data_IF_736993551242
#
_entry.id   IF_736993551242
#
_cell.length_a   1.000
_cell.length_b   1.000
_cell.length_c   1.000
_cell.angle_alpha   90.00
_cell.angle_beta   90.00
_cell.angle_gamma   90.00
#
_symmetry.space_group_name_H-M   'P 1'
#
loop_
_entity.id
_entity.type
_entity.pdbx_description
1 polymer ?
#
# COMPACT_ATOMS: atom_id res chain seq x y z
N UNK A 1 -20.79 -49.09 16.97
CA UNK A 1 -21.64 -49.01 18.30
C UNK A 1 -20.65 -48.99 18.99
N UNK A 2 -19.95 -47.74 19.80
CA UNK A 2 -19.24 -47.66 20.74
C UNK A 2 -20.32 -46.60 21.76
N UNK A 3 -20.91 -46.92 22.64
CA UNK A 3 -21.77 -45.93 23.79
C UNK A 3 -20.47 -44.89 24.83
N UNK A 4 -20.74 -43.83 24.64
CA UNK A 4 -20.08 -42.76 25.65
C UNK A 4 -20.71 -42.53 26.29
N UNK A 5 -20.55 -42.13 28.03
CA UNK A 5 -21.57 -42.14 29.15
C UNK A 5 -21.28 -40.40 29.50
N UNK A 6 -22.79 -40.58 29.71
CA UNK A 6 -23.24 -39.20 30.56
C UNK A 6 -22.64 -38.60 31.59
N UNK A 7 -22.47 -37.41 32.01
CA UNK A 7 -22.53 -36.89 33.35
C UNK A 7 -22.81 -35.08 32.98
N UNK A 8 -24.19 -34.82 33.00
CA UNK A 8 -24.78 -34.34 34.14
C UNK A 8 -23.79 -33.26 34.87
N UNK A 9 -24.01 -31.59 35.56
CA UNK A 9 -25.17 -31.24 35.30
C UNK A 9 -25.14 -29.63 35.02
N UNK A 10 -25.73 -29.04 34.27
CA UNK A 10 -26.85 -27.94 35.09
C UNK A 10 -25.76 -26.90 36.25
N UNK A 11 -25.58 -25.75 35.68
CA UNK A 11 -25.79 -24.73 36.81
C UNK A 11 -26.54 -23.23 35.95
N UNK A 12 -27.66 -23.48 36.12
CA UNK A 12 -28.83 -22.08 35.82
C UNK A 12 -28.15 -20.75 36.72
N UNK A 13 -28.13 -19.55 35.77
CA UNK A 13 -27.59 -18.00 36.38
C UNK A 13 -27.85 -17.24 35.75
N UNK A 14 -29.26 -16.61 35.50
CA UNK A 14 -29.54 -15.51 35.36
C UNK A 14 -29.15 -14.09 36.02
N UNK A 15 -28.38 -12.88 35.53
CA UNK A 15 -28.38 -11.80 35.95
C UNK A 15 -29.34 -11.12 34.80
N UNK A 16 -30.10 -10.51 35.06
CA UNK A 16 -31.09 -9.52 34.67
C UNK A 16 -30.48 -8.35 35.06
N UNK A 17 -30.44 -6.77 34.40
CA UNK A 17 -30.48 -5.30 34.91
C UNK A 17 -29.82 -4.49 34.79
N UNK A 18 -29.02 -3.43 33.46
CA UNK A 18 -29.57 -2.21 33.71
C UNK A 18 -27.98 -1.43 34.03
N UNK A 19 -27.20 -1.54 32.89
CA UNK A 19 -26.13 -0.33 32.93
C UNK A 19 -26.34 0.98 32.09
N UNK A 20 -27.45 2.20 32.58
CA UNK A 20 -27.99 3.00 32.12
C UNK A 20 -26.47 4.09 32.28
N UNK A 21 -26.32 4.33 31.75
CA UNK A 21 -24.77 5.34 31.65
C UNK A 21 -25.67 6.77 31.44
N UNK A 22 -25.21 7.69 31.93
CA UNK A 22 -25.93 9.07 32.02
C UNK A 22 -25.31 9.53 30.77
N UNK A 23 -26.11 9.61 29.71
CA UNK A 23 -25.51 10.56 28.41
C UNK A 23 -25.52 11.84 28.71
N UNK A 24 -24.05 12.31 29.59
CA UNK A 24 -23.91 13.77 29.57
C UNK A 24 -23.80 14.34 27.81
N UNK A 25 -24.93 14.83 28.00
CA UNK A 25 -25.12 15.81 26.73
C UNK A 25 -24.38 17.24 26.64
N UNK A 26 -23.21 17.16 25.67
CA UNK A 26 -22.27 17.89 25.61
C UNK A 26 -23.41 18.88 24.46
N UNK A 27 -23.59 20.42 25.28
CA UNK A 27 -24.30 21.22 24.05
C UNK A 27 -23.16 21.23 23.01
N UNK A 28 -23.56 21.06 21.37
CA UNK A 28 -23.42 21.67 20.35
C UNK A 28 -22.03 22.73 21.12
N UNK A 29 -22.65 24.20 21.55
CA UNK A 29 -22.46 25.03 21.97
C UNK A 29 -20.44 25.20 22.31
N UNK A 30 -21.05 23.81 23.15
CA UNK A 30 -19.47 23.41 24.25
C UNK A 30 -18.62 22.46 22.83
N UNK A 31 -18.86 22.13 22.48
CA UNK A 31 -17.81 20.91 20.93
C UNK A 31 -17.92 22.06 20.22
N UNK A 32 -18.10 22.82 20.02
CA UNK A 32 -17.36 23.98 18.94
C UNK A 32 -16.92 25.27 20.10
N UNK A 33 -16.82 25.45 21.29
CA UNK A 33 -16.04 26.38 21.89
C UNK A 33 -14.66 25.34 22.21
N UNK A 34 -14.36 24.06 22.51
CA UNK A 34 -13.64 23.17 22.06
C UNK A 34 -12.77 23.05 21.16
N UNK A 35 -13.44 22.95 19.97
CA UNK A 35 -12.78 22.51 18.71
C UNK A 35 -12.36 24.17 17.98
N UNK A 36 -12.64 24.90 18.35
CA UNK A 36 -11.98 26.56 18.39
C UNK A 36 -10.57 26.27 19.50
N UNK A 37 -10.88 25.78 20.33
CA UNK A 37 -9.77 26.38 21.22
C UNK A 37 -8.39 25.43 21.30
N UNK A 38 -8.77 24.13 20.50
CA UNK A 38 -7.99 22.76 20.28
C UNK A 38 -7.50 23.37 18.75
N UNK A 39 -8.16 24.50 17.80
CA UNK A 39 -7.71 24.70 16.59
C UNK A 39 -6.34 26.18 16.99
N UNK A 40 -6.64 26.55 18.13
CA UNK A 40 -5.70 27.63 18.55
C UNK A 40 -4.49 27.41 19.05
N UNK A 41 -4.36 26.28 20.12
CA UNK A 41 -3.90 25.27 20.19
C UNK A 41 -2.61 24.67 19.44
N UNK A 42 -3.25 24.58 18.23
CA UNK A 42 -1.71 23.87 17.46
C UNK A 42 -0.84 24.59 17.70
N UNK A 43 0.27 24.12 17.55
CA UNK A 43 2.03 24.34 17.12
C UNK A 43 1.76 25.06 16.22
N UNK A 44 2.66 26.24 15.58
CA UNK A 44 3.31 26.98 14.82
C UNK A 44 3.40 25.84 13.89
N UNK A 45 3.05 25.90 12.49
CA UNK A 45 3.04 24.83 11.44
C UNK A 45 4.82 24.66 10.81
N UNK A 46 5.17 23.92 11.10
CA UNK A 46 6.97 23.59 10.86
C UNK A 46 7.09 24.12 9.19
N UNK A 47 7.75 25.48 9.38
CA UNK A 47 7.92 26.35 8.33
C UNK A 47 8.78 25.51 7.00
N UNK A 48 8.25 25.28 6.12
CA UNK A 48 8.36 24.91 4.74
C UNK A 48 8.93 25.98 4.35
N UNK A 49 10.20 25.00 3.87
CA UNK A 49 11.47 26.09 3.87
C UNK A 49 11.37 25.81 1.94
N UNK A 50 11.20 26.38 0.95
CA UNK A 50 10.88 26.16 -0.16
C UNK A 50 12.43 26.08 -0.72
N UNK A 51 12.35 25.60 -2.22
CA UNK A 51 13.92 26.32 -3.15
C UNK A 51 13.98 27.35 -3.20
N UNK A 52 12.66 28.48 -3.08
CA UNK A 52 12.84 29.99 -2.98
C UNK A 52 13.40 30.89 -1.78
N UNK A 53 13.84 29.62 -0.49
CA UNK A 53 13.74 30.21 0.86
C UNK A 53 15.07 29.97 0.94
N UNK A 54 15.99 29.36 0.36
CA UNK A 54 17.42 28.88 0.39
C UNK A 54 18.69 30.01 -0.65
N UNK A 55 17.69 31.17 -1.56
CA UNK A 55 18.54 32.35 -1.50
C UNK A 55 18.52 33.01 -0.43
N UNK A 56 17.51 33.45 0.37
CA UNK A 56 17.52 34.10 1.56
C UNK A 56 19.15 33.93 2.28
N UNK A 57 19.16 32.59 2.31
CA UNK A 57 20.60 32.17 3.44
C UNK A 57 21.69 31.48 2.70
N UNK A 58 22.05 31.97 1.21
CA UNK A 58 22.88 32.05 0.79
C UNK A 58 24.07 33.21 0.39
N UNK A 59 23.63 34.12 1.11
CA UNK A 59 24.88 35.15 1.54
C UNK A 59 25.69 34.42 2.75
N UNK A 60 27.05 34.59 2.43
CA UNK A 60 28.52 34.51 3.37
C UNK A 60 28.57 35.24 4.49
N UNK A 61 27.57 35.45 5.30
CA UNK A 61 27.99 36.25 6.57
C UNK A 61 29.12 35.67 7.52
N UNK A 62 29.99 36.57 6.90
CA UNK A 62 31.52 36.36 7.30
C UNK A 62 30.91 37.20 8.70
N UNK A 63 31.62 36.51 10.29
CA UNK A 63 31.60 36.86 11.42
C UNK A 63 29.93 36.34 12.19
N UNK A 64 29.77 35.44 12.71
CA UNK A 64 29.92 35.11 14.09
C UNK A 64 30.33 33.26 14.43
N UNK A 65 31.53 33.44 14.96
CA UNK A 65 31.89 31.86 15.03
C UNK A 65 31.09 31.66 16.61
N UNK A 66 30.12 30.82 16.77
CA UNK A 66 29.01 30.34 17.61
C UNK A 66 30.06 29.39 17.77
N UNK A 67 31.29 29.42 18.85
CA UNK A 67 31.94 28.32 20.24
C UNK A 67 31.04 27.27 20.09
N UNK A 68 30.83 26.02 19.14
CA UNK A 68 30.30 24.80 19.78
C UNK A 68 31.75 24.12 21.05
N UNK A 69 31.59 23.85 22.14
CA UNK A 69 31.99 23.17 22.94
C UNK A 69 32.07 21.74 22.09
N UNK A 70 33.37 21.10 22.21
CA UNK A 70 33.90 20.62 21.34
C UNK A 70 33.74 19.09 21.95
N UNK A 71 32.71 18.32 21.61
CA UNK A 71 32.71 16.72 22.18
C UNK A 71 33.80 15.93 21.41
N UNK A 72 34.21 15.06 22.44
CA UNK A 72 35.64 14.08 22.00
C UNK A 72 35.56 13.71 20.80
N UNK A 73 36.70 13.91 19.95
CA UNK A 73 36.79 13.37 18.64
C UNK A 73 36.38 11.88 18.11
N UNK A 74 35.71 11.84 17.91
CA UNK A 74 35.32 10.66 17.34
C UNK A 74 36.16 10.36 15.69
N UNK A 75 36.99 9.81 15.71
CA UNK A 75 37.75 8.95 14.83
C UNK A 75 36.77 8.87 13.36
N UNK A 76 37.30 9.47 12.19
CA UNK A 76 36.53 9.00 11.03
C UNK A 76 36.78 7.40 10.53
N UNK A 77 35.45 7.01 11.22
CA UNK A 77 34.95 5.10 10.73
C UNK A 77 34.93 6.05 8.80
N UNK A 78 36.38 5.49 8.22
CA UNK A 78 35.93 5.19 6.66
C UNK A 78 34.89 4.28 6.76
N UNK A 79 34.25 5.22 6.00
CA UNK A 79 32.71 3.81 5.74
C UNK A 79 33.63 2.65 4.30
N UNK A 80 33.39 1.76 4.82
CA UNK A 80 34.23 0.95 3.71
C UNK A 80 34.02 1.41 1.92
N UNK A 81 35.35 1.60 1.31
CA UNK A 81 34.82 1.23 -0.44
C UNK A 81 33.83 0.56 -0.72
N UNK A 82 32.64 0.14 -0.38
CA UNK A 82 31.90 -1.10 -1.20
C UNK A 82 32.10 -0.77 -2.80
N UNK A 83 32.64 -1.77 -3.40
CA UNK A 83 32.46 -0.96 -4.68
C UNK A 83 31.54 -2.36 -5.35
N UNK A 84 30.39 -1.34 -5.48
CA UNK A 84 28.91 -1.81 -5.62
C UNK A 84 29.43 -2.22 -7.15
N UNK A 85 29.63 -3.53 -7.50
CA UNK A 85 29.67 -4.50 -8.52
C UNK A 85 27.88 -3.68 -9.24
N UNK A 86 28.27 -3.04 -10.27
CA UNK A 86 26.89 -2.13 -11.09
C UNK A 86 26.75 -3.40 -11.95
N UNK A 87 26.26 -4.25 -11.96
CA UNK A 87 25.15 -5.29 -12.67
C UNK A 87 23.65 -4.63 -13.63
N UNK A 88 24.30 -3.66 -14.03
CA UNK A 88 23.35 -2.60 -14.74
C UNK A 88 23.46 -1.23 -14.32
N UNK A 89 23.75 -0.21 -14.82
CA UNK A 89 23.33 1.19 -14.70
C UNK A 89 21.65 1.46 -13.90
N UNK A 90 21.72 2.97 -13.42
CA UNK A 90 20.80 3.55 -13.07
C UNK A 90 19.48 3.28 -14.09
N UNK A 91 19.55 3.54 -15.56
CA UNK A 91 19.25 3.32 -16.75
C UNK A 91 18.19 2.17 -16.72
N UNK A 92 19.20 1.10 -16.46
CA UNK A 92 18.76 -0.44 -16.20
C UNK A 92 17.52 -0.96 -15.15
N UNK A 93 17.72 -0.38 -14.58
CA UNK A 93 16.89 -0.50 -12.85
C UNK A 93 15.34 0.57 -13.12
N UNK A 94 15.81 1.52 -13.84
CA UNK A 94 14.60 2.70 -13.55
C UNK A 94 13.60 1.87 -14.80
N UNK A 95 14.33 1.01 -16.01
CA UNK A 95 13.83 0.39 -17.34
C UNK A 95 13.12 -0.76 -16.47
N UNK A 96 13.55 -1.40 -16.02
CA UNK A 96 13.20 -2.83 -15.25
C UNK A 96 11.66 -2.18 -14.60
N UNK A 97 12.06 -1.42 -13.56
CA UNK A 97 11.11 -1.16 -12.64
C UNK A 97 9.46 -0.81 -13.54
N UNK A 98 9.95 0.56 -14.20
CA UNK A 98 9.07 1.07 -14.89
C UNK A 98 8.29 -0.15 -15.77
N UNK A 99 8.75 -1.44 -16.26
CA UNK A 99 8.17 -2.38 -17.15
C UNK A 99 7.43 -3.22 -16.17
N UNK A 100 8.16 -3.56 -15.06
CA UNK A 100 6.93 -4.40 -14.23
C UNK A 100 5.51 -3.93 -13.49
N UNK A 101 5.68 -2.25 -13.14
CA UNK A 101 5.04 -1.34 -13.15
C UNK A 101 3.66 -1.17 -14.06
N UNK A 102 4.58 -1.47 -15.16
CA UNK A 102 3.54 -1.53 -16.83
C UNK A 102 2.43 -2.76 -16.65
N UNK A 103 3.32 -3.87 -16.51
CA UNK A 103 2.95 -5.10 -16.73
C UNK A 103 2.13 -5.33 -15.85
N UNK A 104 2.14 -4.92 -14.51
CA UNK A 104 1.20 -5.21 -13.20
C UNK A 104 -0.17 -4.26 -13.62
N UNK A 105 0.31 -2.80 -13.78
CA UNK A 105 -1.15 -2.52 -14.65
C UNK A 105 -2.00 -2.65 -15.48
N UNK A 106 -1.06 -2.93 -17.00
CA UNK A 106 -1.94 -3.91 -17.74
C UNK A 106 -2.66 -5.00 -17.66
N UNK A 107 -2.31 -5.68 -16.66
CA UNK A 107 -2.79 -6.93 -16.30
C UNK A 107 -3.77 -6.78 -14.97
N UNK A 108 -3.87 -5.71 -14.45
CA UNK A 108 -5.18 -5.61 -13.59
C UNK A 108 -6.36 -4.97 -14.48
N UNK A 109 -5.36 -4.10 -15.55
CA UNK A 109 -6.83 -3.53 -16.55
C UNK A 109 -7.62 -4.79 -17.09
N UNK A 110 -6.70 -5.59 -17.79
CA UNK A 110 -7.31 -6.97 -18.34
C UNK A 110 -8.30 -7.56 -17.23
N UNK A 111 -7.54 -7.62 -15.80
CA UNK A 111 -9.12 -8.38 -14.96
C UNK A 111 -10.74 -7.83 -14.69
N UNK A 112 -9.82 -6.24 -14.65
CA UNK A 112 -11.08 -5.15 -14.91
C UNK A 112 -11.84 -5.35 -15.81
N UNK A 113 -11.47 -4.92 -16.87
CA UNK A 113 -12.46 -5.61 -17.85
C UNK A 113 -12.91 -6.60 -18.51
N UNK A 114 -11.94 -7.37 -18.46
CA UNK A 114 -12.72 -9.08 -18.62
C UNK A 114 -13.98 -9.69 -17.54
N UNK A 115 -13.96 -9.43 -16.30
CA UNK A 115 -14.89 -9.98 -15.72
C UNK A 115 -16.35 -9.16 -15.74
N UNK A 116 -16.63 -7.52 -16.22
CA UNK A 116 -17.73 -7.45 -16.98
C UNK A 116 -18.03 -8.20 -17.59
N UNK A 117 -17.49 -8.32 -18.52
CA UNK A 117 -17.67 -9.27 -19.98
C UNK A 117 -18.01 -10.59 -19.42
N UNK A 118 -17.42 -11.24 -18.38
CA UNK A 118 -17.87 -12.82 -18.12
C UNK A 118 -19.14 -12.77 -17.37
N UNK A 119 -19.51 -11.64 -16.66
CA UNK A 119 -21.14 -11.37 -16.05
C UNK A 119 -22.09 -11.35 -16.87
N UNK A 120 -21.61 -10.47 -18.13
CA UNK A 120 -22.86 -10.35 -18.79
C UNK A 120 -22.94 -11.76 -19.74
N UNK A 121 -21.71 -12.29 -20.33
CA UNK A 121 -22.00 -13.78 -21.50
C UNK A 121 -22.27 -14.86 -19.88
N UNK A 122 -22.79 -14.83 -19.27
CA UNK A 122 -23.20 -15.54 -17.55
C UNK A 122 -24.99 -14.95 -17.93
N UNK A 123 -25.06 -13.67 -17.78
CA UNK A 123 -26.79 -13.07 -18.05
C UNK A 123 -27.43 -13.84 -19.73
N UNK A 124 -26.15 -13.56 -20.50
CA UNK A 124 -26.61 -14.19 -21.49
C UNK A 124 -26.96 -15.40 -21.59
N UNK A 125 -26.08 -16.77 -21.16
CA UNK A 125 -26.12 -17.57 -21.32
C UNK A 125 -27.62 -18.01 -20.64
N UNK A 126 -28.19 -17.34 -19.32
CA UNK A 126 -29.46 -17.60 -19.07
C UNK A 126 -30.56 -17.27 -19.12
N UNK A 127 -30.34 -16.34 -20.00
CA UNK A 127 -31.76 -15.16 -20.92
C UNK A 127 -31.94 -16.57 -22.28
N UNK A 128 -30.45 -16.53 -23.03
CA UNK A 128 -31.06 -17.74 -24.06
C UNK A 128 -32.39 -19.21 -23.97
N UNK A 129 -32.73 -18.89 -25.07
CA UNK A 129 -33.63 -20.10 -25.20
C UNK A 129 -33.68 -21.48 -25.98
N UNK A 130 -32.22 -20.67 -27.30
CA UNK A 130 -32.12 -21.55 -28.41
C UNK A 130 -30.97 -21.99 -27.61
N UNK A 131 -30.99 -23.83 -27.84
CA UNK A 131 -29.80 -24.33 -27.45
C UNK A 131 -28.44 -24.38 -28.20
N UNK A 132 -28.87 -24.09 -29.36
CA UNK A 132 -27.06 -23.60 -30.02
C UNK A 132 -26.47 -22.48 -29.75
N UNK A 133 -27.49 -21.36 -29.70
CA UNK A 133 -27.07 -20.09 -29.20
C UNK A 133 -26.28 -20.10 -27.97
N UNK A 134 -26.66 -21.00 -27.16
CA UNK A 134 -26.77 -21.38 -25.69
C UNK A 134 -25.05 -21.61 -25.99
N UNK A 135 -24.84 -22.87 -26.70
CA UNK A 135 -23.39 -23.55 -27.27
C UNK A 135 -22.60 -22.44 -26.91
N UNK A 136 -22.84 -21.43 -28.20
CA UNK A 136 -21.75 -20.74 -28.62
C UNK A 136 -21.17 -19.55 -27.00
N UNK A 137 -22.62 -18.79 -26.65
CA UNK A 137 -21.89 -18.51 -25.03
C UNK A 137 -21.37 -18.83 -24.13
N UNK A 138 -21.75 -20.60 -24.22
CA UNK A 138 -20.65 -21.53 -22.89
C UNK A 138 -19.15 -21.52 -23.34
N UNK A 139 -19.12 -21.47 -24.56
CA UNK A 139 -17.45 -20.96 -25.45
C UNK A 139 -16.55 -19.74 -25.18
N UNK A 140 -17.61 -18.40 -25.38
CA UNK A 140 -17.37 -17.26 -24.89
C UNK A 140 -17.06 -17.70 -23.69
N UNK A 141 -17.60 -18.23 -22.26
CA UNK A 141 -17.53 -18.14 -20.92
C UNK A 141 -16.44 -18.57 -20.88
N UNK A 142 -16.02 -19.95 -21.43
CA UNK A 142 -14.76 -20.64 -21.14
C UNK A 142 -13.89 -19.51 -21.28
N UNK A 143 -13.53 -19.39 -22.35
CA UNK A 143 -13.01 -18.24 -22.77
C UNK A 143 -12.45 -17.25 -21.85
N UNK A 144 -13.58 -16.83 -22.10
CA UNK A 144 -13.02 -15.02 -20.82
C UNK A 144 -13.04 -15.69 -19.48
N UNK A 145 -13.04 -16.79 -18.58
CA UNK A 145 -12.48 -17.33 -17.93
C UNK A 145 -10.81 -17.90 -18.08
N UNK A 146 -10.32 -18.01 -18.85
CA UNK A 146 -9.23 -18.44 -19.16
C UNK A 146 -8.97 -17.08 -19.00
N UNK A 147 -8.80 -16.11 -20.44
CA UNK A 147 -8.00 -15.06 -19.78
C UNK A 147 -8.43 -14.25 -18.73
N UNK A 148 -9.09 -14.31 -18.18
CA UNK A 148 -9.51 -13.76 -16.40
C UNK A 148 -8.45 -14.63 -15.59
N UNK A 149 -7.95 -15.74 -16.04
CA UNK A 149 -7.04 -16.59 -15.28
C UNK A 149 -5.88 -16.39 -15.84
N UNK A 150 -5.30 -16.00 -16.70
CA UNK A 150 -3.88 -15.67 -17.35
C UNK A 150 -3.81 -14.11 -17.12
N UNK A 151 -4.69 -13.55 -17.09
CA UNK A 151 -4.43 -12.27 -16.06
C UNK A 151 -4.08 -12.11 -15.03
N UNK A 152 -4.71 -12.49 -14.39
CA UNK A 152 -4.53 -12.57 -12.80
C UNK A 152 -3.16 -13.16 -12.72
N UNK A 153 -2.87 -14.21 -12.91
CA UNK A 153 -1.45 -14.64 -12.79
C UNK A 153 -0.25 -13.83 -13.61
N UNK A 154 -0.77 -13.50 -14.81
CA UNK A 154 0.52 -12.02 -15.05
C UNK A 154 0.56 -10.56 -13.82
N UNK A 155 -0.47 -10.82 -13.35
CA UNK A 155 -0.77 -9.39 -12.29
C UNK A 155 0.13 -10.23 -11.40
N UNK A 156 -0.21 -11.58 -10.79
CA UNK A 156 0.66 -11.95 -9.42
C UNK A 156 2.56 -12.42 -9.87
N UNK A 157 2.43 -12.38 -11.09
CA UNK A 157 3.94 -12.63 -11.03
C UNK A 157 4.39 -11.01 -11.23
N UNK A 158 3.94 -9.95 -11.88
CA UNK A 158 4.11 -8.77 -11.62
C UNK A 158 4.32 -8.10 -10.71
N UNK A 159 3.24 -8.59 -9.64
CA UNK A 159 3.44 -7.80 -8.54
C UNK A 159 5.37 -8.62 -7.39
N UNK A 160 5.16 -9.60 -7.82
CA UNK A 160 6.13 -10.69 -7.59
C UNK A 160 7.33 -10.17 -7.54
N UNK A 161 7.58 -9.56 -8.41
CA UNK A 161 8.78 -9.30 -9.60
C UNK A 161 9.11 -7.93 -8.96
N UNK A 162 8.04 -6.83 -8.82
CA UNK A 162 8.19 -5.65 -7.90
C UNK A 162 8.75 -6.29 -6.22
N UNK A 163 8.14 -6.77 -5.88
CA UNK A 163 8.62 -6.98 -4.79
C UNK A 163 9.77 -7.11 -4.28
N UNK A 164 10.37 -8.62 -5.19
CA UNK A 164 11.52 -8.83 -5.15
C UNK A 164 12.42 -7.94 -5.95
N UNK A 165 12.37 -6.89 -6.61
CA UNK A 165 13.05 -6.00 -7.27
C UNK A 165 14.21 -5.58 -6.75
N UNK A 166 13.99 -4.69 -5.27
CA UNK A 166 14.62 -4.04 -4.54
C UNK A 166 16.01 -5.08 -3.71
N UNK A 167 15.19 -6.42 -4.09
CA UNK A 167 16.55 -7.66 -2.91
C UNK A 167 17.52 -7.40 -4.31
N UNK A 168 16.87 -7.73 -5.32
CA UNK A 168 17.34 -8.33 -6.71
C UNK A 168 18.99 -6.49 -7.08
N UNK A 169 18.14 -5.29 -7.16
CA UNK A 169 19.17 -4.57 -6.80
C UNK A 169 20.05 -4.44 -5.69
N UNK A 170 19.67 -4.76 -4.47
CA UNK A 170 20.91 -4.45 -3.70
C UNK A 170 21.99 -5.83 -3.89
N UNK A 171 21.37 -7.29 -4.36
CA UNK A 171 22.38 -8.08 -4.64
C UNK A 171 23.14 -7.47 -5.81
N UNK A 172 22.54 -7.22 -6.50
CA UNK A 172 23.46 -6.36 -7.72
C UNK A 172 24.08 -5.17 -7.82
N UNK A 173 23.91 -4.52 -6.63
CA UNK A 173 24.62 -3.38 -6.19
C UNK A 173 24.46 -2.15 -6.76
N UNK A 174 23.19 -2.04 -6.75
CA UNK A 174 22.44 -0.97 -7.12
C UNK A 174 22.09 0.43 -5.86
N UNK A 175 21.53 1.44 -6.07
CA UNK A 175 21.36 1.73 -5.07
C UNK A 175 20.27 1.87 -4.67
N UNK A 176 19.26 1.80 -3.25
CA UNK A 176 17.97 2.10 -3.54
C UNK A 176 17.01 2.93 -3.46
N UNK A 177 17.65 4.07 -4.09
CA UNK A 177 16.97 4.98 -4.96
C UNK A 177 16.41 4.63 -6.44
N UNK A 178 17.17 3.30 -7.14
CA UNK A 178 16.95 3.72 -8.43
C UNK A 178 15.81 2.58 -8.73
N UNK A 179 15.44 1.94 -7.84
CA UNK A 179 14.19 1.15 -7.79
C UNK A 179 13.02 1.46 -7.20
N UNK A 180 12.51 3.00 -6.65
CA UNK A 180 11.70 3.43 -6.33
C UNK A 180 10.80 3.68 -7.14
N UNK A 181 9.66 3.22 -7.07
CA UNK A 181 8.42 3.75 -7.79
C UNK A 181 7.38 4.15 -6.92
N UNK A 182 6.98 5.41 -7.31
CA UNK A 182 5.77 6.58 -6.49
C UNK A 182 4.18 5.29 -7.32
#
# INVERSE_FOLDING_TARGET
MTIRGSFHALVLGAITLAFSLPVVAQSLADVAREAKKAAQSQPAAARTITNEDLQKYSEPAADEMVRWTSAPEAQPTSMPDVKFSSEGDEAHWRLKTTRLVDARNAAKRDVDELQPQLNLAWNNYYAADDAAYRGKIRTEIDSLTTRIEEAKKRLEQATKDLDNLADEARKAGALPGWVRHN
#
